data_IF_134411342908
#
_entry.id   IF_134411342908
#
_cell.length_a   1.000
_cell.length_b   1.000
_cell.length_c   1.000
_cell.angle_alpha   90.00
_cell.angle_beta   90.00
_cell.angle_gamma   90.00
#
_symmetry.space_group_name_H-M   'P 1'
#
loop_
_entity.id
_entity.type
_entity.pdbx_description
1 polymer ?
#
# COMPACT_ATOMS: atom_id res chain seq x y z
N UNK A 1 -2.52 -22.33 1.68
CA UNK A 1 -1.55 -22.25 0.52
C UNK A 1 -0.78 -21.24 0.78
N UNK A 2 0.38 -21.87 0.81
CA UNK A 2 1.62 -20.93 0.91
C UNK A 2 1.93 -20.08 -0.14
N UNK A 3 2.67 -18.77 0.28
CA UNK A 3 3.09 -17.87 -1.11
C UNK A 3 4.32 -18.18 -1.07
N UNK A 4 5.14 -18.02 -2.80
CA UNK A 4 6.08 -18.72 -2.77
C UNK A 4 6.93 -17.37 -1.81
N UNK A 5 8.30 -17.77 -1.86
CA UNK A 5 9.01 -16.87 -1.26
C UNK A 5 9.79 -15.70 -2.57
N UNK A 6 9.86 -14.63 -2.29
CA UNK A 6 10.39 -13.78 -2.74
C UNK A 6 11.98 -13.36 -2.10
N UNK A 7 12.69 -12.87 -3.47
CA UNK A 7 13.83 -12.30 -2.77
C UNK A 7 14.12 -10.79 -3.10
N UNK A 8 13.06 -10.19 -3.35
CA UNK A 8 13.06 -8.56 -3.79
C UNK A 8 11.88 -8.11 -4.22
N UNK A 9 12.14 -6.72 -3.89
CA UNK A 9 10.69 -5.88 -4.65
C UNK A 9 10.43 -6.70 -5.93
N UNK A 10 11.57 -6.44 -6.59
CA UNK A 10 11.52 -6.80 -7.87
C UNK A 10 11.22 -8.07 -8.20
N UNK A 11 11.19 -9.09 -7.74
CA UNK A 11 10.61 -10.54 -7.76
C UNK A 11 9.77 -10.82 -7.56
N UNK A 12 9.35 -10.04 -6.57
CA UNK A 12 7.63 -9.90 -6.39
C UNK A 12 6.88 -9.45 -7.51
N UNK A 13 7.22 -8.79 -8.20
CA UNK A 13 6.94 -7.66 -9.51
C UNK A 13 6.73 -8.95 -10.44
N UNK A 14 7.59 -9.66 -10.79
CA UNK A 14 8.23 -10.45 -11.77
C UNK A 14 7.48 -11.75 -11.48
N UNK A 15 6.58 -12.35 -9.99
CA UNK A 15 6.08 -13.61 -10.28
C UNK A 15 4.42 -12.90 -10.32
N UNK A 16 3.68 -11.64 -10.23
CA UNK A 16 2.35 -11.15 -10.00
C UNK A 16 2.18 -12.07 -11.49
N UNK A 17 0.69 -12.44 -11.53
CA UNK A 17 0.24 -12.83 -12.41
C UNK A 17 -0.70 -11.34 -13.54
N UNK A 18 -1.11 -11.84 -14.83
CA UNK A 18 -1.06 -11.13 -15.80
C UNK A 18 -2.62 -9.63 -15.21
N UNK A 19 -3.32 -10.65 -14.60
CA UNK A 19 -4.61 -10.20 -13.40
C UNK A 19 -4.01 -9.24 -12.70
N UNK A 20 -3.03 -9.54 -12.02
CA UNK A 20 -2.35 -8.67 -10.93
C UNK A 20 -1.50 -7.28 -11.76
N UNK A 21 -1.17 -7.78 -12.40
CA UNK A 21 0.14 -7.12 -12.70
C UNK A 21 -0.16 -5.44 -12.83
N UNK A 22 -1.30 -5.13 -13.46
CA UNK A 22 -1.49 -3.50 -13.95
C UNK A 22 -2.07 -3.15 -12.84
N UNK A 23 -2.39 -3.59 -11.57
CA UNK A 23 -2.80 -2.76 -10.30
C UNK A 23 -1.58 -2.42 -9.74
N UNK A 24 -0.83 -3.48 -9.12
CA UNK A 24 0.35 -3.53 -9.11
C UNK A 24 1.18 -2.78 -8.59
N UNK A 25 1.11 -2.61 -10.42
CA UNK A 25 2.84 -1.95 -11.01
C UNK A 25 1.87 -0.46 -10.78
N UNK A 26 0.70 -0.34 -10.92
CA UNK A 26 0.21 1.28 -10.82
C UNK A 26 0.51 1.86 -9.15
N UNK A 27 0.34 0.60 -8.08
CA UNK A 27 0.34 0.98 -6.60
C UNK A 27 2.11 1.48 -6.43
N UNK A 28 2.78 0.54 -7.51
CA UNK A 28 4.06 0.88 -7.00
C UNK A 28 4.61 2.52 -7.83
N UNK A 29 4.41 3.01 -8.72
CA UNK A 29 4.22 3.78 -9.62
C UNK A 29 3.66 5.12 -8.59
N UNK A 30 2.59 4.80 -8.25
CA UNK A 30 1.56 5.98 -7.50
C UNK A 30 3.10 6.37 -5.82
N UNK A 31 2.99 4.83 -5.59
CA UNK A 31 3.86 4.98 -4.08
C UNK A 31 5.37 5.88 -4.62
N UNK A 32 5.71 5.94 -5.67
CA UNK A 32 7.56 5.89 -6.03
C UNK A 32 6.87 7.71 -6.07
N UNK A 33 5.66 8.08 -6.72
CA UNK A 33 4.91 9.42 -6.91
C UNK A 33 4.59 10.41 -5.51
N UNK A 34 4.20 9.51 -4.41
CA UNK A 34 3.64 10.25 -3.45
C UNK A 34 5.19 10.84 -2.69
N UNK A 35 5.86 9.69 -2.50
CA UNK A 35 7.54 10.85 -1.55
C UNK A 35 8.25 10.54 -2.20
N UNK A 36 9.39 11.26 -3.02
CA UNK A 36 10.17 10.29 -3.78
C UNK A 36 11.70 10.04 -2.98
N UNK A 37 11.61 10.17 -1.62
CA UNK A 37 11.96 9.84 -0.26
C UNK A 37 12.30 8.32 0.09
N UNK A 38 10.71 8.20 -0.16
CA UNK A 38 10.69 6.92 0.33
C UNK A 38 11.18 5.43 -0.22
N UNK A 39 11.49 4.48 0.10
CA UNK A 39 12.19 3.32 -0.33
C UNK A 39 11.70 2.24 -0.73
N UNK A 40 11.46 1.30 -0.83
CA UNK A 40 10.86 0.21 -1.56
C UNK A 40 11.56 -1.03 -0.65
N UNK A 41 10.98 -1.40 0.18
CA UNK A 41 11.97 -2.41 1.10
C UNK A 41 11.13 -4.20 0.88
N UNK A 42 11.31 -5.26 0.76
CA UNK A 42 10.71 -6.65 0.42
C UNK A 42 10.76 -6.89 2.51
N UNK A 43 9.35 -7.02 2.78
CA UNK A 43 8.99 -7.26 4.25
C UNK A 43 8.19 -8.33 4.54
N UNK A 44 8.48 -9.04 5.18
CA UNK A 44 7.08 -9.85 5.00
C UNK A 44 6.67 -10.70 3.99
N UNK A 45 7.48 -10.56 2.71
CA UNK A 45 7.53 -11.50 1.76
C UNK A 45 6.61 -10.31 0.66
N UNK A 46 6.66 -9.17 0.95
CA UNK A 46 5.33 -8.06 0.76
C UNK A 46 6.29 -6.93 0.32
N UNK A 47 6.51 -5.79 -0.95
CA UNK A 47 7.04 -4.44 -0.77
C UNK A 47 6.49 -3.74 0.29
N UNK A 48 7.50 -2.90 0.75
CA UNK A 48 6.92 -1.84 2.13
C UNK A 48 7.45 -1.15 1.72
N UNK A 49 6.97 0.16 1.73
CA UNK A 49 7.30 1.75 1.48
C UNK A 49 7.93 2.25 3.04
N UNK A 50 9.09 2.70 3.13
CA UNK A 50 9.87 3.21 3.91
C UNK A 50 10.24 4.59 3.62
N UNK A 51 10.14 5.40 4.78
CA UNK A 51 10.97 6.92 5.10
C UNK A 51 11.47 7.15 6.15
N UNK A 52 12.21 7.68 6.11
CA UNK A 52 13.58 7.89 7.51
C UNK A 52 14.28 6.76 7.50
N UNK A 53 14.82 6.07 8.57
CA UNK A 53 15.62 4.80 8.80
C UNK A 53 14.78 4.09 8.50
N UNK A 54 13.83 3.82 9.17
CA UNK A 54 13.06 2.46 9.18
C UNK A 54 11.17 2.31 9.81
N UNK A 55 11.30 3.87 9.12
CA UNK A 55 9.41 3.70 9.30
C UNK A 55 8.96 3.15 8.01
N UNK A 56 8.21 2.29 8.18
CA UNK A 56 6.97 1.77 7.32
C UNK A 56 6.18 2.44 7.20
N UNK A 57 5.74 3.37 5.92
CA UNK A 57 4.37 4.04 5.81
C UNK A 57 2.89 3.63 5.44
N UNK A 58 3.46 1.94 4.39
CA UNK A 58 2.27 1.80 3.50
C UNK A 58 3.13 0.18 2.93
N UNK A 59 2.25 -0.75 2.47
CA UNK A 59 2.91 -1.82 1.91
C UNK A 59 1.49 -2.29 1.13
N UNK A 60 1.93 -2.94 0.15
CA UNK A 60 1.41 -3.30 -1.40
C UNK A 60 0.87 -4.82 -0.81
N UNK A 61 0.12 -6.02 -0.97
CA UNK A 61 -0.29 -6.95 -1.03
C UNK A 61 -1.45 -7.39 -2.05
N UNK A 62 -0.85 -8.35 -2.44
CA UNK A 62 -1.76 -9.29 -3.70
C UNK A 62 -2.41 -10.33 -3.20
N UNK A 63 -3.61 -10.91 -4.03
CA UNK A 63 -4.22 -11.35 -3.65
C UNK A 63 -5.40 -12.57 -4.90
N UNK A 64 -5.82 -13.26 -4.91
CA UNK A 64 -5.92 -13.96 -6.54
C UNK A 64 -7.03 -12.79 -6.83
N UNK A 65 -7.86 -12.68 -6.39
CA UNK A 65 -9.13 -11.73 -6.90
C UNK A 65 -9.37 -10.01 -6.95
N UNK A 66 -8.07 -9.68 -5.88
CA UNK A 66 -8.04 -8.32 -5.37
C UNK A 66 -6.48 -7.97 -5.54
N UNK A 67 -6.20 -6.98 -4.78
CA UNK A 67 -4.87 -6.51 -4.14
C UNK A 67 -5.18 -5.69 -2.79
N UNK A 68 -4.47 -5.39 -2.09
CA UNK A 68 -4.84 -4.13 -1.40
C UNK A 68 -3.84 -3.05 -0.71
N UNK A 69 -3.99 -2.37 -0.88
CA UNK A 69 -2.99 -1.11 -0.19
C UNK A 69 -3.36 -0.82 1.49
N UNK A 70 -1.96 -1.10 2.28
CA UNK A 70 -2.31 -1.23 3.50
C UNK A 70 -1.72 -0.05 4.23
N UNK A 71 -2.04 0.17 5.18
CA UNK A 71 -1.08 1.49 6.07
C UNK A 71 -1.48 0.98 7.87
N UNK A 72 -0.61 1.63 8.49
CA UNK A 72 -0.93 1.60 9.93
C UNK A 72 -2.52 1.38 10.67
N UNK A 73 -3.26 0.58 11.37
CA UNK A 73 -4.45 1.07 11.98
C UNK A 73 -4.94 2.44 12.24
N UNK A 74 -3.76 2.80 13.21
CA UNK A 74 -4.37 3.80 13.63
C UNK A 74 -5.02 5.35 12.80
N UNK A 75 -3.61 5.37 11.58
CA UNK A 75 -3.64 6.33 10.74
C UNK A 75 -4.90 5.96 9.84
N UNK A 76 -5.80 4.74 9.69
CA UNK A 76 -6.49 4.29 8.28
C UNK A 76 -7.47 4.82 8.86
N UNK A 77 -7.73 4.43 10.47
CA UNK A 77 -8.88 4.44 11.31
C UNK A 77 -9.39 5.90 10.82
N UNK A 78 -8.81 7.14 10.66
CA UNK A 78 -8.93 7.94 10.08
C UNK A 78 -9.88 8.36 9.06
N UNK A 79 -9.31 7.93 7.89
CA UNK A 79 -9.41 7.23 6.85
C UNK A 79 -10.61 6.70 5.90
N UNK A 80 -10.79 5.92 6.82
CA UNK A 80 -12.24 4.58 6.37
C UNK A 80 -13.15 5.09 6.05
N UNK A 81 -13.98 5.95 6.37
CA UNK A 81 -15.06 6.52 6.33
C UNK A 81 -15.03 7.11 4.52
N UNK A 82 -13.94 7.75 4.41
CA UNK A 82 -13.74 8.39 3.34
C UNK A 82 -13.55 7.22 2.05
N UNK A 83 -13.01 6.04 2.60
CA UNK A 83 -12.82 5.15 1.51
C UNK A 83 -13.84 4.73 1.18
N UNK A 84 -15.05 4.15 2.41
CA UNK A 84 -16.11 3.96 2.25
C UNK A 84 -17.15 4.89 1.23
N UNK A 85 -16.73 5.98 1.40
CA UNK A 85 -17.90 6.91 0.64
C UNK A 85 -17.39 7.10 -0.80
N UNK A 86 -16.60 6.70 -1.03
CA UNK A 86 -16.21 6.68 -2.54
C UNK A 86 -16.64 5.16 -2.90
N UNK A 87 -17.05 4.09 -2.68
CA UNK A 87 -17.58 3.24 -2.78
C UNK A 87 -16.64 2.12 -3.13
N UNK A 88 -15.55 1.83 -2.09
CA UNK A 88 -14.62 0.77 -2.25
C UNK A 88 -14.84 0.38 -0.62
N UNK A 89 -14.28 -0.94 -0.91
CA UNK A 89 -14.16 -2.00 0.53
C UNK A 89 -13.08 -1.74 1.33
N UNK A 90 -13.38 -1.26 3.00
CA UNK A 90 -12.06 -0.91 3.81
C UNK A 90 -12.50 -1.93 4.79
N UNK A 91 -11.32 -2.29 5.07
CA UNK A 91 -10.65 -3.40 6.78
C UNK A 91 -10.08 -2.46 7.27
N UNK A 92 -9.62 -3.24 8.56
CA UNK A 92 -9.01 -2.50 9.51
C UNK A 92 -7.29 -2.50 8.66
N UNK A 93 -7.14 -1.15 8.58
CA UNK A 93 -5.73 -0.72 7.98
C UNK A 93 -5.48 -1.07 6.56
N UNK A 94 -6.49 -1.35 5.69
CA UNK A 94 -6.34 -1.28 4.12
C UNK A 94 -7.70 -1.27 3.68
N UNK A 95 -7.26 -0.73 2.54
CA UNK A 95 -8.35 -0.54 1.17
C UNK A 95 -8.62 -1.66 0.25
N UNK A 96 -9.53 -2.39 -0.11
CA UNK A 96 -9.98 -3.62 -1.22
C UNK A 96 -9.86 -2.96 -2.74
N UNK A 97 -9.27 -3.35 -3.32
CA UNK A 97 -8.62 -3.31 -4.58
C UNK A 97 -8.98 -4.56 -5.61
N UNK A 98 -10.44 -4.62 -6.26
CA UNK A 98 -10.71 -5.88 -6.68
C UNK A 98 -10.05 -5.84 -8.26
N UNK A 99 -9.20 -6.80 -8.88
CA UNK A 99 -8.93 -6.59 -10.14
C UNK A 99 -9.97 -5.63 -11.43
N UNK A 100 -11.11 -6.32 -11.16
CA UNK A 100 -11.67 -6.41 -12.22
C UNK A 100 -12.42 -4.68 -12.63
N UNK A 101 -12.04 -3.66 -11.26
CA UNK A 101 -12.45 -2.14 -11.51
C UNK A 101 -11.23 -1.28 -11.67
N UNK A 102 -11.62 -0.54 -11.60
CA UNK A 102 -10.24 0.78 -12.04
C UNK A 102 -9.78 0.99 -10.63
N UNK A 103 -8.84 1.17 -10.91
CA UNK A 103 -8.36 1.83 -8.97
C UNK A 103 -8.99 3.41 -9.47
N UNK A 104 -8.93 3.88 -8.05
CA UNK A 104 -9.69 4.92 -7.36
C UNK A 104 -8.18 6.00 -6.90
N UNK A 105 -7.56 6.07 -8.61
CA UNK A 105 -6.37 6.93 -8.08
C UNK A 105 -6.17 7.99 -6.98
N UNK A 106 -6.90 8.78 -7.25
CA UNK A 106 -7.50 10.28 -6.55
C UNK A 106 -7.52 9.62 -5.32
N UNK A 107 -8.25 9.23 -4.87
CA UNK A 107 -8.18 8.17 -3.72
C UNK A 107 -7.07 8.05 -3.01
N UNK A 108 -6.66 6.67 -4.03
CA UNK A 108 -5.06 6.16 -3.31
C UNK A 108 -3.91 7.45 -2.97
N UNK A 109 -3.52 8.15 -4.23
CA UNK A 109 -2.56 9.61 -4.41
C UNK A 109 -3.47 10.26 -2.94
N UNK A 110 -4.55 10.48 -2.69
CA UNK A 110 -4.85 11.18 -0.96
C UNK A 110 -4.64 10.61 0.10
N UNK A 111 -5.02 9.17 0.39
CA UNK A 111 -4.39 8.23 1.52
C UNK A 111 -2.86 8.50 1.65
N UNK A 112 -2.05 8.29 0.66
CA UNK A 112 -0.57 8.52 0.54
C UNK A 112 0.08 9.55 0.84
N UNK A 113 -0.49 10.51 0.25
CA UNK A 113 0.16 12.00 0.63
C UNK A 113 -0.50 12.17 1.98
N UNK A 114 -1.38 12.11 2.52
CA UNK A 114 -2.11 11.95 3.85
C UNK A 114 -1.00 11.14 5.08
N UNK A 115 -0.92 10.11 4.46
CA UNK A 115 0.24 9.49 5.62
C UNK A 115 1.94 9.88 5.54
N UNK A 116 2.15 10.36 4.47
CA UNK A 116 3.30 11.35 4.47
C UNK A 116 3.13 12.31 5.18
N UNK A 117 2.39 12.60 5.13
CA UNK A 117 2.00 14.59 5.92
C UNK A 117 1.87 13.97 7.45
N UNK A 118 1.56 12.79 7.62
CA UNK A 118 1.33 12.39 9.12
C UNK A 118 2.61 12.05 9.86
N UNK A 119 3.52 11.36 8.99
CA UNK A 119 5.03 10.70 9.11
C UNK A 119 5.50 12.08 9.71
N UNK A 120 5.47 12.73 8.15
CA UNK A 120 6.01 14.37 8.41
C UNK A 120 5.71 15.18 10.07
N UNK A 121 4.84 14.89 10.53
CA UNK A 121 4.25 15.69 11.60
C UNK A 121 4.08 15.15 12.57
N UNK A 122 4.62 13.99 12.93
CA UNK A 122 4.97 12.68 13.80
C UNK A 122 5.71 11.88 14.12
N UNK A 123 6.58 11.61 13.05
CA UNK A 123 7.46 10.51 13.18
C UNK A 123 6.89 9.02 13.17
N UNK A 124 5.39 8.89 13.25
CA UNK A 124 5.02 7.89 13.27
C UNK A 124 5.19 6.68 12.28
N UNK A 125 6.22 5.63 12.73
CA UNK A 125 5.62 4.25 11.88
C UNK A 125 5.00 3.51 12.08
N UNK A 126 5.27 2.16 11.32
CA UNK A 126 3.55 1.05 11.89
C UNK A 126 3.99 0.60 12.76
N UNK A 127 4.75 0.39 13.61
CA UNK A 127 4.80 -0.02 15.41
C UNK A 127 4.93 0.85 16.21
N UNK A 128 4.46 1.92 16.14
CA UNK A 128 4.79 3.03 16.51
C UNK A 128 3.36 3.23 17.48
N UNK A 129 3.56 3.26 18.83
CA UNK A 129 2.17 3.64 19.19
C UNK A 129 2.24 5.05 20.74
#
# INVERSE_FOLDING_TARGET
>A
MPMPKRSSVDDFFAQLTDVQRPHLEALRELSRDADPQAREDLKWNLPVYVLGDKSNVWMLQNFKNHCSLRFPPPFFATQKATVEAAGYEAGEGFIKLPYERELPTEVLKALMQARVEEYTATGAGWNDR
#
